data_IF_942775928027
#
_entry.id   IF_942775928027
#
_cell.length_a   1.000
_cell.length_b   1.000
_cell.length_c   1.000
_cell.angle_alpha   90.00
_cell.angle_beta   90.00
_cell.angle_gamma   90.00
#
_symmetry.space_group_name_H-M   'P 1'
#
loop_
_entity.id
_entity.type
_entity.pdbx_description
1 polymer ?
#
# COMPACT_ATOMS: atom_id res chain seq x y z
N UNK A 1 26.43 -7.19 12.76
CA UNK A 1 25.23 -7.01 14.07
C UNK A 1 24.30 -8.73 14.13
N UNK A 2 25.06 -8.76 15.64
CA UNK A 2 24.59 -10.00 15.78
C UNK A 2 22.84 -10.49 16.00
N UNK A 3 22.24 -11.65 15.30
CA UNK A 3 20.39 -11.45 15.46
C UNK A 3 20.30 -12.71 16.95
N UNK A 4 19.83 -12.06 18.10
CA UNK A 4 19.62 -12.97 19.00
C UNK A 4 18.03 -13.68 18.14
N UNK A 5 18.62 -15.06 18.73
CA UNK A 5 17.53 -16.10 18.72
C UNK A 5 16.87 -15.79 19.54
N UNK A 6 15.53 -15.51 20.04
CA UNK A 6 14.70 -15.74 21.11
C UNK A 6 13.90 -17.22 21.26
N UNK A 7 14.90 -18.26 21.90
CA UNK A 7 14.39 -19.83 22.08
C UNK A 7 13.16 -19.30 22.87
N UNK A 8 12.29 -19.91 22.44
CA UNK A 8 10.59 -20.10 23.50
C UNK A 8 10.86 -21.17 24.36
N UNK A 9 10.37 -20.91 25.65
CA UNK A 9 10.64 -22.21 26.26
C UNK A 9 9.75 -23.46 26.37
N UNK A 10 10.34 -24.34 26.58
CA UNK A 10 9.75 -26.01 26.71
C UNK A 10 8.69 -25.94 26.91
N UNK A 11 7.54 -25.62 28.05
CA UNK A 11 6.34 -25.32 28.24
C UNK A 11 5.81 -24.52 27.33
N UNK A 12 5.61 -23.58 26.56
CA UNK A 12 5.50 -22.75 25.18
C UNK A 12 5.32 -23.43 24.68
N UNK A 13 6.45 -24.57 24.29
CA UNK A 13 5.92 -25.08 22.71
C UNK A 13 5.10 -26.35 23.73
N UNK A 14 5.22 -27.13 24.40
CA UNK A 14 4.40 -28.13 24.87
C UNK A 14 2.57 -27.89 25.07
N UNK A 15 2.68 -26.50 25.27
CA UNK A 15 1.53 -25.93 25.21
C UNK A 15 0.97 -25.89 23.99
N UNK A 16 1.67 -25.24 23.24
CA UNK A 16 1.44 -25.13 21.66
C UNK A 16 0.93 -26.32 20.91
N UNK A 17 1.85 -27.41 21.16
CA UNK A 17 1.61 -28.73 20.60
C UNK A 17 0.33 -29.60 21.46
N UNK A 18 -0.08 -29.49 22.79
CA UNK A 18 -0.95 -29.90 22.81
C UNK A 18 -2.52 -29.28 22.43
N UNK A 19 -2.52 -27.64 22.14
CA UNK A 19 -3.60 -27.26 21.38
C UNK A 19 -3.66 -27.26 19.74
N UNK A 20 -2.48 -28.07 19.47
CA UNK A 20 -2.23 -28.59 17.93
C UNK A 20 -2.73 -29.87 17.72
N UNK A 21 -2.40 -30.88 18.67
CA UNK A 21 -3.17 -32.01 18.81
C UNK A 21 -4.03 -32.11 18.86
N UNK A 22 -4.80 -31.27 19.86
CA UNK A 22 -6.47 -31.13 20.22
C UNK A 22 -7.26 -30.67 19.27
N UNK A 23 -7.12 -29.66 18.02
CA UNK A 23 -7.16 -29.07 17.18
C UNK A 23 -7.41 -30.24 15.73
N UNK A 24 -6.59 -31.40 15.89
CA UNK A 24 -6.56 -32.09 14.95
C UNK A 24 -6.27 -31.94 13.46
N UNK A 25 -5.63 -30.88 13.21
CA UNK A 25 -5.63 -30.23 11.98
C UNK A 25 -4.52 -30.65 11.33
N UNK A 26 -4.44 -31.93 9.99
CA UNK A 26 -3.83 -31.92 9.54
C UNK A 26 -2.62 -30.76 9.09
N UNK A 27 -1.37 -30.81 8.92
CA UNK A 27 -0.30 -29.81 8.57
C UNK A 27 -1.01 -29.22 7.38
N UNK A 28 -0.72 -27.60 7.59
CA UNK A 28 -0.66 -27.29 6.26
C UNK A 28 -0.23 -27.22 5.07
N UNK A 29 -0.35 -27.89 3.71
CA UNK A 29 -0.10 -28.16 3.11
C UNK A 29 1.20 -27.27 2.96
N UNK A 30 2.35 -27.75 2.15
CA UNK A 30 3.10 -26.55 1.80
C UNK A 30 2.79 -25.17 1.18
N UNK A 31 2.05 -25.43 0.53
CA UNK A 31 1.31 -24.58 -0.77
C UNK A 31 0.35 -23.25 0.26
N UNK A 32 0.07 -23.96 1.08
CA UNK A 32 -0.50 -22.87 2.49
C UNK A 32 -0.15 -22.40 3.38
N UNK A 33 1.16 -22.96 3.96
CA UNK A 33 2.28 -22.09 4.66
C UNK A 33 2.97 -20.74 3.87
N UNK A 34 3.23 -21.02 2.35
CA UNK A 34 3.92 -20.49 1.69
C UNK A 34 2.66 -18.81 1.42
N UNK A 35 1.37 -19.27 1.22
CA UNK A 35 0.60 -18.23 1.14
C UNK A 35 0.30 -17.35 2.03
N UNK A 36 0.36 -18.10 3.22
CA UNK A 36 0.28 -17.85 4.77
C UNK A 36 1.72 -16.94 5.16
N UNK A 37 2.51 -16.99 4.90
CA UNK A 37 3.83 -16.29 4.96
C UNK A 37 4.25 -15.39 3.50
N UNK A 38 3.55 -14.79 2.86
CA UNK A 38 3.59 -14.16 1.63
C UNK A 38 4.64 -14.63 1.02
N UNK A 39 5.15 -16.00 1.10
CA UNK A 39 6.07 -16.63 0.29
C UNK A 39 5.99 -17.25 -1.14
N UNK A 40 4.92 -16.25 -1.86
CA UNK A 40 4.66 -16.58 -3.22
C UNK A 40 5.79 -15.49 -4.25
N UNK A 41 6.27 -15.80 -5.34
CA UNK A 41 7.26 -15.34 -5.98
C UNK A 41 6.42 -14.28 -6.92
N UNK A 42 6.83 -13.15 -5.98
CA UNK A 42 6.07 -11.75 -6.28
C UNK A 42 6.39 -12.01 -8.08
N UNK A 43 6.19 -11.93 -8.91
CA UNK A 43 6.27 -12.30 -10.77
C UNK A 43 6.84 -10.44 -10.93
N UNK A 44 7.90 -10.34 -11.85
CA UNK A 44 8.03 -8.98 -12.24
C UNK A 44 7.44 -8.04 -12.20
N UNK A 45 6.30 -8.16 -12.95
CA UNK A 45 5.00 -7.49 -13.49
C UNK A 45 4.38 -6.90 -12.44
N UNK A 46 4.48 -7.54 -10.96
CA UNK A 46 3.83 -7.03 -9.98
C UNK A 46 4.20 -5.42 -9.39
N UNK A 47 6.17 -5.71 -9.58
CA UNK A 47 6.89 -4.48 -9.16
C UNK A 47 6.88 -3.65 -10.10
N UNK A 48 5.84 -3.81 -11.24
CA UNK A 48 6.35 -2.83 -12.52
C UNK A 48 4.88 -2.24 -12.07
N UNK A 49 3.76 -2.93 -11.72
CA UNK A 49 2.37 -2.61 -11.41
C UNK A 49 2.52 -1.75 -10.36
N UNK A 50 3.19 -1.98 -9.13
CA UNK A 50 3.17 -1.23 -8.00
C UNK A 50 3.84 0.54 -8.28
N UNK A 51 5.33 0.30 -9.18
CA UNK A 51 6.03 1.53 -9.84
C UNK A 51 4.88 2.20 -10.84
N UNK A 52 4.71 1.48 -11.47
CA UNK A 52 3.61 2.37 -12.54
C UNK A 52 2.01 2.71 -11.34
N UNK A 53 1.75 2.40 -10.44
CA UNK A 53 1.37 2.94 -9.60
C UNK A 53 1.24 4.11 -8.72
N UNK A 54 2.46 3.83 -8.45
CA UNK A 54 3.25 5.05 -7.78
C UNK A 54 3.69 6.60 -8.97
N UNK A 55 3.91 6.54 -9.89
CA UNK A 55 3.97 7.79 -10.53
C UNK A 55 2.93 7.72 -11.51
N UNK A 56 1.82 7.60 -10.77
CA UNK A 56 1.14 7.58 -11.74
C UNK A 56 -0.09 8.73 -10.58
N UNK A 57 0.68 8.66 -9.32
CA UNK A 57 -0.27 9.34 -8.28
C UNK A 57 0.46 10.94 -8.72
N UNK A 58 1.49 11.35 -9.10
CA UNK A 58 1.95 13.23 -9.03
C UNK A 58 1.14 13.70 -10.35
N UNK A 59 0.72 12.98 -11.19
CA UNK A 59 -0.06 13.29 -12.79
C UNK A 59 -1.24 14.04 -12.21
N UNK A 60 -2.17 12.54 -11.44
CA UNK A 60 -3.61 13.24 -10.82
C UNK A 60 -3.55 14.52 -10.44
N UNK A 61 -2.27 15.02 -9.11
CA UNK A 61 -2.23 16.24 -8.29
C UNK A 61 -1.97 17.55 -9.39
N UNK A 62 -1.02 16.85 -9.94
CA UNK A 62 -0.43 18.14 -11.16
C UNK A 62 -1.82 19.09 -12.26
N UNK A 63 -2.71 17.64 -12.29
CA UNK A 63 -4.20 17.97 -13.34
C UNK A 63 -5.03 18.81 -12.19
N UNK A 64 -5.15 18.33 -10.98
CA UNK A 64 -5.49 19.26 -9.54
C UNK A 64 -5.38 20.80 -9.73
N UNK A 65 -4.14 20.76 -9.61
CA UNK A 65 -3.57 22.12 -9.44
C UNK A 65 -3.22 22.94 -10.75
N UNK A 66 -3.15 22.15 -11.97
CA UNK A 66 -3.52 22.94 -13.24
C UNK A 66 -5.08 23.82 -13.39
N UNK A 67 -5.81 22.86 -12.88
CA UNK A 67 -7.29 23.15 -13.39
C UNK A 67 -7.66 24.56 -12.43
N UNK A 68 -6.82 24.70 -10.73
CA UNK A 68 -7.48 25.21 -9.78
C UNK A 68 -6.97 26.69 -10.45
N UNK A 69 -5.42 26.72 -10.29
CA UNK A 69 -4.59 28.02 -10.97
C UNK A 69 -5.73 28.64 -12.23
N UNK A 70 -5.58 27.86 -13.07
CA UNK A 70 -6.81 28.22 -14.53
C UNK A 70 -7.90 29.05 -14.36
N UNK A 71 -8.98 28.11 -12.85
CA UNK A 71 -10.05 28.89 -12.80
C UNK A 71 -9.56 30.25 -12.09
N UNK A 72 -8.97 30.28 -10.87
CA UNK A 72 -8.34 31.26 -10.43
C UNK A 72 -7.89 33.01 -11.57
N UNK A 73 -7.24 32.30 -12.71
CA UNK A 73 -6.76 33.47 -13.38
C UNK A 73 -7.71 33.58 -14.17
N UNK A 74 -8.88 32.90 -14.81
CA UNK A 74 -9.97 33.62 -15.29
C UNK A 74 -11.04 33.88 -14.50
N UNK A 75 -11.20 33.87 -13.33
CA UNK A 75 -11.65 34.96 -12.28
C UNK A 75 -11.29 36.04 -12.44
N UNK A 76 -9.70 36.26 -12.08
CA UNK A 76 -9.14 37.16 -12.03
C UNK A 76 -9.61 38.39 -13.43
N UNK A 77 -9.54 37.45 -14.29
CA UNK A 77 -9.56 38.25 -15.91
C UNK A 77 -11.09 38.89 -16.06
N UNK A 78 -11.95 38.20 -15.37
CA UNK A 78 -13.65 38.28 -15.41
C UNK A 78 -13.40 39.22 -14.55
N UNK A 79 -13.11 39.82 -13.39
CA UNK A 79 -13.36 40.44 -12.90
C UNK A 79 -12.68 42.02 -13.06
N UNK A 80 -11.54 41.38 -14.06
CA UNK A 80 -10.82 42.73 -14.48
C UNK A 80 -11.76 43.28 -16.00
N UNK A 81 -12.50 42.31 -16.36
CA UNK A 81 -13.16 43.12 -17.40
C UNK A 81 -14.33 43.48 -17.07
N UNK A 82 -15.55 43.41 -15.69
CA UNK A 82 -16.43 43.72 -15.18
C UNK A 82 -15.75 45.34 -14.65
N UNK A 83 -14.85 45.46 -14.17
CA UNK A 83 -14.52 46.46 -14.03
C UNK A 83 -13.70 47.92 -14.84
N UNK A 84 -13.32 47.14 -15.97
CA UNK A 84 -13.22 47.98 -17.19
C UNK A 84 -14.51 48.33 -17.92
N UNK A 85 -15.68 47.85 -17.77
CA UNK A 85 -17.19 48.52 -18.05
C UNK A 85 -17.92 49.36 -16.83
N UNK A 86 -17.25 49.25 -16.29
CA UNK A 86 -17.70 50.56 -15.20
C UNK A 86 -17.07 51.54 -15.10
N UNK A 87 -15.99 52.18 -15.94
CA UNK A 87 -14.89 53.15 -16.07
C UNK A 87 -15.48 53.41 -17.08
#
# INVERSE_FOLDING_TARGET
>A
MGHQIIHPTKEQVRAYMAEREAARRPPPTPEEIRRQLGWHMVSDEDDKQMLVRLYLIPSTFGHLLTQMAFDWLLAGVREAACRSARD
#
